data_IF_959175681615
#
_entry.id   IF_959175681615
#
_cell.length_a   1.000
_cell.length_b   1.000
_cell.length_c   1.000
_cell.angle_alpha   90.00
_cell.angle_beta   90.00
_cell.angle_gamma   90.00
#
_symmetry.space_group_name_H-M   'P 1'
#
loop_
_entity.id
_entity.type
_entity.pdbx_description
1 polymer ?
#
# COMPACT_ATOMS: atom_id res chain seq x y z
N UNK A 1 -13.18 -9.98 -11.98
CA UNK A 1 -12.00 -10.38 -12.48
C UNK A 1 -10.41 -10.05 -11.82
N UNK A 2 -9.53 -11.10 -11.36
CA UNK A 2 -8.09 -10.41 -10.62
C UNK A 2 -7.37 -10.54 -11.94
N UNK A 3 -6.54 -9.40 -11.52
CA UNK A 3 -4.81 -9.63 -12.63
C UNK A 3 -4.29 -10.26 -11.84
N UNK A 4 -3.42 -10.61 -12.61
CA UNK A 4 -2.11 -10.97 -11.47
C UNK A 4 -1.04 -10.36 -12.51
N UNK A 5 -0.05 -9.83 -12.25
CA UNK A 5 1.41 -9.48 -12.68
C UNK A 5 2.24 -9.99 -11.77
N UNK A 6 3.28 -11.17 -12.31
CA UNK A 6 4.31 -11.62 -11.92
C UNK A 6 5.30 -11.02 -12.31
N UNK A 7 6.03 -10.03 -11.09
CA UNK A 7 7.27 -8.97 -11.39
C UNK A 7 8.46 -10.16 -11.63
N UNK A 8 8.99 -10.45 -12.20
CA UNK A 8 10.32 -11.35 -12.45
C UNK A 8 11.47 -9.77 -12.81
N UNK A 9 12.42 -10.05 -12.25
CA UNK A 9 13.62 -9.18 -12.15
C UNK A 9 14.55 -9.73 -12.88
N UNK A 10 14.62 -9.57 -14.24
CA UNK A 10 15.75 -10.14 -15.10
C UNK A 10 17.05 -9.58 -14.86
N UNK A 11 17.20 -8.69 -14.08
CA UNK A 11 18.48 -7.66 -14.38
C UNK A 11 18.92 -8.47 -12.91
N UNK A 12 20.47 -9.50 -13.57
CA UNK A 12 21.30 -9.50 -13.20
C UNK A 12 22.06 -8.90 -12.54
N UNK A 13 21.70 -8.61 -11.14
CA UNK A 13 22.78 -7.60 -10.30
C UNK A 13 24.11 -8.28 -10.16
N UNK A 14 25.30 -8.38 -11.04
CA UNK A 14 26.34 -8.91 -10.93
C UNK A 14 26.88 -8.34 -9.88
N UNK A 15 26.81 -8.46 -8.24
CA UNK A 15 27.53 -8.54 -7.10
C UNK A 15 29.20 -8.61 -7.60
N UNK A 16 30.08 -7.59 -7.41
CA UNK A 16 31.11 -7.18 -7.43
C UNK A 16 31.83 -7.67 -6.72
N UNK A 17 32.93 -8.57 -6.41
CA UNK A 17 33.89 -8.73 -5.26
C UNK A 17 35.05 -8.60 -5.54
N UNK A 18 36.22 -8.49 -4.62
CA UNK A 18 37.39 -7.66 -4.89
C UNK A 18 37.96 -9.17 -5.09
N UNK A 19 38.95 -9.14 -5.96
CA UNK A 19 39.81 -10.50 -5.84
C UNK A 19 40.69 -10.70 -4.55
N UNK A 20 40.77 -11.80 -4.28
CA UNK A 20 41.60 -11.85 -2.93
C UNK A 20 43.58 -11.75 -3.60
N UNK A 21 43.42 -11.51 -5.02
CA UNK A 21 44.88 -10.96 -5.47
C UNK A 21 45.90 -9.84 -4.95
N UNK A 22 46.96 -10.42 -3.78
CA UNK A 22 47.22 -8.95 -2.90
C UNK A 22 48.48 -8.00 -3.92
N UNK A 23 48.43 -8.52 -4.90
CA UNK A 23 49.17 -7.78 -6.43
C UNK A 23 48.36 -6.71 -6.95
N UNK A 24 47.62 -7.57 -7.40
CA UNK A 24 46.26 -6.74 -8.49
C UNK A 24 45.32 -7.45 -8.37
N UNK A 25 44.77 -6.11 -7.03
CA UNK A 25 42.69 -6.93 -6.50
C UNK A 25 42.12 -5.73 -7.97
N UNK A 26 41.49 -7.24 -8.13
CA UNK A 26 40.40 -6.37 -9.49
C UNK A 26 39.19 -6.77 -8.88
N UNK A 27 38.08 -6.12 -9.69
CA UNK A 27 36.48 -6.40 -9.41
C UNK A 27 36.25 -7.31 -10.22
N UNK A 28 36.34 -8.48 -9.91
CA UNK A 28 35.58 -10.01 -10.55
C UNK A 28 33.87 -9.56 -10.52
N UNK A 29 33.37 -10.25 -11.09
CA UNK A 29 31.82 -10.30 -11.29
C UNK A 29 31.78 -12.11 -10.86
N UNK A 30 31.48 -12.20 -9.40
CA UNK A 30 31.00 -13.70 -9.38
C UNK A 30 29.81 -14.45 -10.23
N UNK A 31 30.77 -15.81 -10.63
CA UNK A 31 29.74 -16.48 -11.73
C UNK A 31 28.62 -17.41 -10.94
N UNK A 32 28.43 -17.17 -9.58
CA UNK A 32 27.60 -18.40 -8.64
C UNK A 32 25.88 -17.49 -8.97
N UNK A 33 26.00 -16.92 -9.84
CA UNK A 33 24.36 -16.18 -10.71
C UNK A 33 23.34 -17.57 -11.21
N UNK A 34 24.51 -18.58 -11.20
CA UNK A 34 23.50 -19.64 -12.00
C UNK A 34 22.82 -20.39 -10.85
N UNK A 35 22.91 -20.56 -9.49
CA UNK A 35 22.64 -21.52 -8.80
C UNK A 35 21.84 -20.18 -7.99
N UNK A 36 22.14 -19.28 -8.16
CA UNK A 36 20.99 -17.92 -6.88
C UNK A 36 19.83 -18.20 -8.20
N UNK A 37 19.75 -18.10 -9.42
CA UNK A 37 18.78 -17.79 -10.43
C UNK A 37 18.28 -18.91 -10.36
N UNK A 38 18.44 -20.57 -10.38
CA UNK A 38 17.77 -21.72 -10.30
C UNK A 38 16.80 -22.07 -9.29
N UNK A 39 17.67 -21.15 -8.19
CA UNK A 39 16.96 -21.12 -6.70
C UNK A 39 15.74 -19.92 -6.60
N UNK A 40 15.79 -18.60 -7.23
CA UNK A 40 15.17 -18.10 -7.31
C UNK A 40 13.77 -18.78 -8.61
N UNK A 41 14.01 -19.20 -9.55
CA UNK A 41 13.20 -19.63 -10.65
C UNK A 41 12.00 -20.50 -10.03
N UNK A 42 12.99 -21.58 -9.35
CA UNK A 42 11.96 -22.47 -8.76
C UNK A 42 11.12 -22.23 -7.48
N UNK A 43 11.52 -21.45 -6.94
CA UNK A 43 10.76 -20.34 -5.73
C UNK A 43 9.28 -19.73 -6.26
N UNK A 44 10.24 -18.83 -7.50
CA UNK A 44 8.69 -18.15 -8.21
C UNK A 44 7.47 -19.64 -9.03
N UNK A 45 7.68 -20.19 -9.24
CA UNK A 45 7.58 -21.24 -10.08
C UNK A 45 6.63 -22.18 -8.66
N UNK A 46 7.46 -22.14 -7.46
CA UNK A 46 6.39 -22.59 -6.38
C UNK A 46 5.32 -21.86 -5.79
N UNK A 47 5.91 -20.75 -6.27
CA UNK A 47 4.89 -19.30 -5.63
C UNK A 47 3.72 -19.01 -6.50
N UNK A 48 4.30 -19.54 -8.07
CA UNK A 48 3.11 -19.01 -9.13
C UNK A 48 1.84 -20.48 -8.63
N UNK A 49 2.34 -21.71 -8.68
CA UNK A 49 1.77 -23.14 -8.71
C UNK A 49 0.82 -22.60 -7.54
N UNK A 50 1.27 -22.46 -6.40
CA UNK A 50 0.30 -22.12 -4.78
C UNK A 50 -0.89 -20.87 -5.57
N UNK A 51 -0.56 -19.75 -5.64
CA UNK A 51 -1.43 -18.56 -6.44
C UNK A 51 -2.40 -18.83 -7.45
N UNK A 52 -2.15 -20.06 -8.12
CA UNK A 52 -3.01 -20.68 -9.92
C UNK A 52 -4.42 -21.70 -8.60
N UNK A 53 -3.67 -22.51 -7.39
CA UNK A 53 -4.30 -23.64 -6.94
C UNK A 53 -5.13 -22.59 -6.21
N UNK A 54 -4.89 -21.81 -5.35
CA UNK A 54 -5.92 -20.71 -4.52
C UNK A 54 -6.98 -20.23 -5.66
N UNK A 55 -6.65 -19.83 -6.39
CA UNK A 55 -7.58 -18.78 -7.46
C UNK A 55 -8.36 -20.14 -8.08
N UNK A 56 -8.17 -21.31 -8.46
CA UNK A 56 -8.74 -22.02 -9.12
C UNK A 56 -9.58 -22.44 -7.36
N UNK A 57 -9.43 -23.13 -5.96
CA UNK A 57 -10.17 -23.34 -5.19
C UNK A 57 -10.89 -22.18 -4.83
N UNK A 58 -10.90 -21.03 -5.44
CA UNK A 58 -12.09 -19.60 -4.78
C UNK A 58 -12.74 -19.76 -6.05
N UNK A 59 -12.33 -20.45 -7.01
CA UNK A 59 -12.99 -19.86 -8.23
C UNK A 59 -13.39 -18.43 -8.86
N UNK A 60 -12.12 -18.06 -8.85
CA UNK A 60 -11.75 -16.51 -9.20
C UNK A 60 -11.30 -16.74 -11.01
N UNK A 61 -12.04 -16.07 -11.95
CA UNK A 61 -11.49 -15.30 -13.19
C UNK A 61 -10.20 -14.87 -13.41
N UNK A 62 -9.15 -15.36 -13.89
CA UNK A 62 -7.61 -15.06 -13.48
C UNK A 62 -6.94 -14.55 -15.18
N UNK A 63 -6.65 -13.57 -15.23
CA UNK A 63 -5.85 -13.22 -16.04
C UNK A 63 -4.45 -12.92 -15.94
N UNK A 64 -3.47 -13.23 -16.60
CA UNK A 64 -1.89 -13.01 -16.54
C UNK A 64 -1.57 -12.41 -17.40
N UNK A 65 -0.78 -11.50 -17.36
CA UNK A 65 0.07 -10.38 -17.99
C UNK A 65 1.40 -10.42 -17.86
N UNK A 66 2.14 -10.87 -19.22
CA UNK A 66 3.52 -10.76 -19.14
C UNK A 66 3.35 -9.92 -20.27
N UNK A 67 3.97 -8.34 -19.96
CA UNK A 67 4.10 -7.65 -20.95
C UNK A 67 5.81 -6.58 -21.39
N UNK A 68 6.57 -6.43 -22.29
CA UNK A 68 7.50 -5.56 -22.85
C UNK A 68 7.34 -4.16 -21.76
N UNK A 69 8.84 -4.17 -21.27
CA UNK A 69 9.06 -2.32 -20.79
C UNK A 69 10.03 -2.89 -19.16
N UNK A 70 10.08 -1.90 -18.55
CA UNK A 70 10.50 -1.80 -17.37
C UNK A 70 9.01 -2.07 -16.51
N UNK A 71 9.26 -3.01 -15.45
CA UNK A 71 8.29 -3.60 -14.39
C UNK A 71 7.53 -2.66 -13.66
N UNK A 72 8.19 -1.31 -13.33
CA UNK A 72 7.42 -0.05 -13.18
C UNK A 72 6.32 0.53 -14.30
N UNK A 73 6.68 0.58 -15.31
CA UNK A 73 6.04 1.33 -16.41
C UNK A 73 4.88 0.04 -16.99
N UNK A 74 5.01 -1.50 -16.74
CA UNK A 74 3.85 -2.23 -16.49
C UNK A 74 2.87 -2.16 -15.48
N UNK A 75 3.24 -1.79 -14.17
CA UNK A 75 2.09 -1.88 -13.24
C UNK A 75 1.75 -0.38 -13.00
N UNK A 76 2.31 0.39 -13.89
CA UNK A 76 1.30 1.67 -14.17
C UNK A 76 0.26 1.47 -15.23
N UNK A 77 0.84 1.10 -16.42
CA UNK A 77 -0.08 0.78 -17.73
C UNK A 77 -1.46 -0.32 -16.87
N UNK A 78 -1.06 -1.35 -16.41
CA UNK A 78 -2.28 -2.19 -15.77
C UNK A 78 -3.23 -1.25 -14.47
N UNK A 79 -2.68 -0.24 -13.95
CA UNK A 79 -3.47 0.05 -12.72
C UNK A 79 -4.58 1.00 -13.42
N UNK A 80 -4.32 1.67 -14.71
CA UNK A 80 -5.08 2.07 -15.57
C UNK A 80 -6.97 1.17 -15.81
N UNK A 81 -6.18 -0.11 -15.64
CA UNK A 81 -7.56 -0.79 -16.05
C UNK A 81 -8.41 -1.46 -14.67
N UNK A 82 -7.57 -1.52 -13.70
CA UNK A 82 -7.87 -1.78 -12.58
C UNK A 82 -8.79 -1.25 -11.80
N UNK A 83 -9.81 -1.34 -11.14
CA UNK A 83 -10.64 -1.33 -10.08
C UNK A 83 -9.71 -0.75 -8.78
N UNK A 84 -8.64 -1.78 -8.49
CA UNK A 84 -8.26 -1.40 -7.39
C UNK A 84 -7.00 -2.16 -7.24
N UNK A 85 -5.34 -1.98 -6.63
CA UNK A 85 -4.44 -2.71 -6.75
C UNK A 85 -4.02 -3.09 -5.37
N UNK A 86 -3.12 -4.14 -4.90
CA UNK A 86 -3.04 -4.50 -3.80
C UNK A 86 -1.58 -5.18 -4.05
N UNK A 87 -1.09 -4.52 -2.97
CA UNK A 87 0.73 -4.38 -3.11
C UNK A 87 0.76 -4.71 -1.55
N UNK A 88 1.97 -5.67 -1.12
CA UNK A 88 2.60 -5.62 0.24
C UNK A 88 3.39 -4.40 0.34
N UNK A 89 3.51 -4.14 1.66
CA UNK A 89 4.30 -3.27 2.11
C UNK A 89 5.67 -3.73 2.21
N UNK A 90 6.50 -4.82 2.07
CA UNK A 90 7.32 -5.04 1.82
C UNK A 90 7.78 -5.62 0.58
N UNK A 91 6.87 -5.14 -0.60
CA UNK A 91 7.31 -5.78 -2.02
C UNK A 91 8.29 -5.14 -2.19
N UNK A 92 9.20 -5.42 -2.84
CA UNK A 92 10.40 -4.66 -3.37
C UNK A 92 10.98 -5.24 -5.44
N UNK A 93 11.49 -4.49 -5.97
CA UNK A 93 12.05 -4.81 -6.71
C UNK A 93 13.85 -4.85 -6.24
N UNK A 94 14.41 -4.38 -5.69
CA UNK A 94 16.03 -4.41 -5.45
C UNK A 94 15.82 -5.29 -3.99
N UNK A 95 16.90 -6.24 -3.89
CA UNK A 95 17.44 -6.65 -2.95
C UNK A 95 18.03 -5.88 -1.47
N UNK A 96 18.11 -4.38 -2.26
CA UNK A 96 18.71 -3.71 -0.81
C UNK A 96 17.82 -2.98 0.04
N UNK A 97 16.60 -3.39 -0.75
CA UNK A 97 15.61 -1.97 0.13
C UNK A 97 14.86 -2.50 1.56
N UNK A 98 15.75 -1.99 2.57
CA UNK A 98 15.17 -2.63 3.93
C UNK A 98 14.02 -1.39 3.93
N UNK A 99 13.65 -0.32 3.27
CA UNK A 99 12.82 0.32 3.71
C UNK A 99 11.18 -0.15 3.98
N UNK A 100 10.21 0.37 4.92
CA UNK A 100 8.81 0.14 4.85
C UNK A 100 8.29 1.03 4.62
N UNK A 101 7.45 1.19 4.09
CA UNK A 101 7.02 0.85 2.35
C UNK A 101 8.47 0.86 1.86
N UNK A 102 8.92 0.00 1.18
CA UNK A 102 9.54 0.08 -0.30
C UNK A 102 9.62 1.07 -1.18
N UNK A 103 10.96 1.69 -1.67
CA UNK A 103 10.89 2.15 -2.84
C UNK A 103 10.05 2.04 -4.03
N UNK A 104 9.68 0.94 -4.02
CA UNK A 104 8.78 0.20 -5.21
C UNK A 104 7.46 0.64 -4.63
N UNK A 105 7.31 0.09 -3.72
CA UNK A 105 5.95 0.60 -3.38
C UNK A 105 5.16 1.82 -2.73
N UNK A 106 6.25 2.79 -2.79
CA UNK A 106 6.26 4.05 -2.80
C UNK A 106 6.15 4.96 -4.54
N UNK A 107 6.44 4.13 -4.99
CA UNK A 107 6.49 4.68 -6.72
C UNK A 107 5.14 4.43 -7.42
N UNK A 108 4.19 3.10 -6.74
CA UNK A 108 3.07 2.50 -7.31
C UNK A 108 2.31 3.16 -6.60
N UNK A 109 1.96 4.17 -5.23
CA UNK A 109 1.37 5.08 -4.39
C UNK A 109 1.45 6.58 -5.25
N UNK A 110 2.80 7.05 -5.30
CA UNK A 110 2.70 8.50 -5.98
C UNK A 110 2.20 7.99 -7.67
N UNK A 111 2.40 7.43 -8.40
CA UNK A 111 1.77 6.61 -10.12
C UNK A 111 0.90 5.86 -10.24
N UNK A 112 0.25 4.91 -9.61
CA UNK A 112 -0.49 4.56 -9.69
C UNK A 112 -1.95 5.18 -10.18
N UNK A 113 -3.00 4.73 -10.79
CA UNK A 113 -4.07 5.25 -11.62
C UNK A 113 -5.08 5.01 -11.31
N UNK A 114 -5.36 4.00 -10.35
CA UNK A 114 -6.09 3.38 -9.20
C UNK A 114 -6.23 2.93 -7.68
N UNK A 115 -6.80 2.85 -7.01
CA UNK A 115 -6.95 2.90 -5.60
C UNK A 115 -5.68 1.77 -5.61
N UNK A 116 -5.11 1.90 -4.33
CA UNK A 116 -4.43 0.99 -3.57
C UNK A 116 -4.56 0.69 -2.31
N UNK A 117 -4.51 -0.58 -2.20
CA UNK A 117 -4.54 -1.02 -1.04
C UNK A 117 -3.05 -1.94 -0.51
N UNK A 118 -2.48 -1.20 0.40
CA UNK A 118 -1.27 -1.88 0.83
C UNK A 118 -1.56 -2.74 2.03
N UNK A 119 -1.08 -4.03 1.86
CA UNK A 119 -1.13 -5.02 2.74
C UNK A 119 -0.16 -5.35 3.85
N UNK A 120 0.13 -5.45 5.19
CA UNK A 120 1.33 -5.93 5.54
C UNK A 120 1.84 -7.52 5.58
N UNK A 121 2.71 -8.06 6.04
CA UNK A 121 3.65 -9.08 5.87
C UNK A 121 2.31 -10.04 6.56
N UNK A 122 1.66 -9.87 7.60
CA UNK A 122 0.61 -10.61 8.51
C UNK A 122 -0.44 -9.87 8.26
N UNK A 123 -2.02 -10.47 7.43
CA UNK A 123 -2.89 -10.24 7.34
C UNK A 123 -3.56 -11.03 8.16
N UNK A 124 -4.55 -10.15 9.13
CA UNK A 124 -5.42 -10.66 9.66
C UNK A 124 -6.85 -9.92 9.64
N UNK A 125 -7.86 -10.59 10.35
CA UNK A 125 -8.95 -10.47 10.30
C UNK A 125 -9.47 -8.62 10.01
N UNK A 126 -10.22 -8.27 9.61
CA UNK A 126 -10.34 -6.77 9.74
C UNK A 126 -11.93 -6.83 10.04
N UNK A 127 -11.81 -6.42 11.41
CA UNK A 127 -13.30 -6.47 12.24
C UNK A 127 -13.56 -4.86 12.73
N UNK A 128 -12.96 -4.08 12.16
CA UNK A 128 -13.07 -2.08 12.23
C UNK A 128 -12.72 -1.54 10.89
N UNK A 129 -13.30 -0.07 10.43
CA UNK A 129 -12.70 0.81 9.52
C UNK A 129 -12.40 1.95 10.44
N UNK A 130 -10.77 2.60 10.00
CA UNK A 130 -10.88 3.75 10.31
C UNK A 130 -10.57 4.48 8.86
N UNK A 131 -11.74 5.84 9.16
CA UNK A 131 -11.73 6.88 8.06
C UNK A 131 -10.65 7.95 8.50
N UNK A 132 -9.83 8.35 7.82
CA UNK A 132 -8.99 9.89 7.47
C UNK A 132 -9.97 10.71 7.07
N UNK A 133 -10.13 12.00 7.72
CA UNK A 133 -10.86 12.91 7.25
C UNK A 133 -10.44 14.50 7.64
N UNK A 134 -10.51 14.97 6.81
CA UNK A 134 -10.04 16.54 7.03
C UNK A 134 -11.00 17.83 6.96
N UNK A 135 -11.95 16.82 6.37
CA UNK A 135 -12.72 18.03 5.42
C UNK A 135 -12.27 18.02 3.94
N UNK A 136 -11.05 17.63 3.61
CA UNK A 136 -11.14 17.76 2.01
C UNK A 136 -11.91 17.03 1.10
N UNK A 137 -11.69 17.10 -0.16
CA UNK A 137 -12.32 16.65 -1.55
C UNK A 137 -11.68 15.33 -1.22
N UNK A 138 -10.48 15.32 -1.19
CA UNK A 138 -9.52 14.01 -1.25
C UNK A 138 -9.92 12.88 -0.21
N UNK A 139 -9.99 13.46 1.00
CA UNK A 139 -10.51 12.81 2.37
C UNK A 139 -12.27 12.11 1.98
N UNK A 140 -12.93 12.85 1.22
CA UNK A 140 -14.66 12.68 1.47
C UNK A 140 -14.22 11.17 0.06
N UNK A 141 -13.29 11.89 -1.19
CA UNK A 141 -13.38 10.80 -2.07
C UNK A 141 -12.82 9.56 -1.96
N UNK A 142 -11.97 9.47 -0.96
CA UNK A 142 -11.01 8.00 -0.27
C UNK A 142 -12.24 7.32 0.13
N UNK A 143 -13.30 8.16 0.97
CA UNK A 143 -14.32 7.50 1.85
C UNK A 143 -15.20 6.80 0.99
N UNK A 144 -15.47 7.50 -0.31
CA UNK A 144 -16.65 6.86 -0.93
C UNK A 144 -16.16 5.85 -1.71
N UNK A 145 -15.06 6.32 -2.31
CA UNK A 145 -14.62 5.03 -3.16
C UNK A 145 -14.28 3.50 -2.02
N UNK A 146 -13.74 3.77 -1.03
CA UNK A 146 -13.55 2.34 -0.46
C UNK A 146 -15.14 1.74 0.22
N UNK A 147 -15.91 2.42 -0.05
CA UNK A 147 -17.26 2.29 0.64
C UNK A 147 -18.35 1.72 -0.59
N UNK A 148 -17.81 1.87 -1.66
CA UNK A 148 -18.09 1.17 -3.05
C UNK A 148 -17.11 -0.25 -3.55
N UNK A 149 -16.09 0.04 -2.99
CA UNK A 149 -15.22 -1.55 -3.28
C UNK A 149 -15.46 -2.51 -2.53
N UNK A 150 -15.62 -2.04 -1.33
CA UNK A 150 -15.70 -2.86 -0.01
C UNK A 150 -16.95 -2.96 0.45
N UNK A 151 -18.08 -3.40 -0.08
CA UNK A 151 -19.38 -3.32 0.42
C UNK A 151 -20.07 -4.55 1.75
N UNK A 152 -19.01 -5.77 1.39
CA UNK A 152 -18.89 -6.58 2.14
C UNK A 152 -18.35 -6.16 3.58
N UNK A 153 -17.93 -4.93 3.96
CA UNK A 153 -17.49 -4.36 5.16
C UNK A 153 -19.08 -3.04 5.22
N UNK A 154 -19.53 -3.09 4.98
CA UNK A 154 -20.52 -2.47 5.61
C UNK A 154 -21.28 -2.36 7.16
N UNK A 155 -21.28 -3.46 7.08
CA UNK A 155 -21.66 -4.22 8.74
C UNK A 155 -20.73 -3.93 9.80
N UNK A 156 -19.17 -3.47 9.46
CA UNK A 156 -18.80 -3.17 10.25
C UNK A 156 -18.33 -1.94 10.93
N UNK A 157 -18.18 -1.86 12.33
CA UNK A 157 -18.27 -0.51 12.95
C UNK A 157 -16.86 0.33 12.39
N UNK A 158 -16.94 1.66 12.24
CA UNK A 158 -17.14 2.53 11.74
C UNK A 158 -15.91 4.00 12.87
N UNK A 159 -14.73 3.79 12.67
CA UNK A 159 -14.52 5.68 13.13
C UNK A 159 -13.71 6.27 11.96
N UNK A 160 -14.11 7.11 12.20
CA UNK A 160 -13.70 8.62 11.64
C UNK A 160 -12.96 9.56 12.27
N UNK A 161 -11.50 9.08 11.93
CA UNK A 161 -10.62 10.57 12.33
C UNK A 161 -10.59 11.40 11.56
N UNK A 162 -11.46 12.49 12.28
CA UNK A 162 -11.06 14.08 11.92
C UNK A 162 -9.82 14.92 12.65
N UNK A 163 -8.86 15.02 11.88
CA UNK A 163 -7.99 15.82 12.16
C UNK A 163 -8.09 17.35 11.77
N UNK A 164 -7.94 18.47 13.04
CA UNK A 164 -8.00 19.63 12.66
C UNK A 164 -6.76 20.29 13.30
N UNK A 165 -5.60 21.05 12.72
CA UNK A 165 -4.56 21.70 13.48
C UNK A 165 -5.49 22.88 13.90
N UNK A 166 -5.91 23.78 13.56
CA UNK A 166 -6.95 24.63 14.33
C UNK A 166 -8.35 24.47 14.23
N UNK A 167 -9.12 24.63 15.61
CA UNK A 167 -10.74 24.61 15.46
C UNK A 167 -10.86 25.88 14.52
N UNK A 168 -12.07 25.38 13.65
CA UNK A 168 -12.28 26.69 12.52
C UNK A 168 -13.77 26.08 12.80
N UNK A 169 -14.57 27.15 12.39
CA UNK A 169 -16.24 27.30 12.06
C UNK A 169 -16.55 26.59 12.02
N UNK A 170 -16.04 25.97 10.68
CA UNK A 170 -16.89 24.65 9.75
C UNK A 170 -16.37 23.41 10.40
N UNK A 171 -16.12 23.52 11.54
CA UNK A 171 -15.42 21.71 12.12
C UNK A 171 -16.82 21.34 12.20
N UNK A 172 -17.68 21.65 13.06
CA UNK A 172 -18.99 21.01 13.15
C UNK A 172 -19.95 20.78 12.19
N UNK A 173 -19.81 21.53 10.84
CA UNK A 173 -20.74 20.98 9.78
C UNK A 173 -19.59 19.81 8.63
N UNK A 174 -18.56 20.20 8.75
CA UNK A 174 -17.65 18.93 8.42
C UNK A 174 -18.27 17.66 8.78
N UNK A 175 -17.76 18.08 10.24
CA UNK A 175 -18.35 16.01 10.84
C UNK A 175 -19.36 16.23 10.76
N UNK A 176 -20.87 17.37 10.71
CA UNK A 176 -22.44 16.43 10.68
C UNK A 176 -22.07 15.97 9.04
N UNK A 177 -21.87 16.64 8.22
CA UNK A 177 -21.76 16.33 6.83
C UNK A 177 -21.35 15.11 6.61
N UNK A 178 -19.93 14.60 6.95
CA UNK A 178 -19.45 12.92 7.03
C UNK A 178 -20.58 12.08 8.12
N UNK A 179 -20.69 12.31 8.73
CA UNK A 179 -21.83 11.25 9.60
C UNK A 179 -23.04 11.22 8.74
N UNK A 180 -23.40 12.56 7.72
CA UNK A 180 -24.79 11.96 7.28
C UNK A 180 -24.23 10.91 6.48
N UNK A 181 -23.19 11.65 5.13
CA UNK A 181 -22.85 10.55 4.47
C UNK A 181 -22.42 8.94 5.28
N UNK A 182 -21.87 8.75 6.04
CA UNK A 182 -21.72 7.41 6.71
C UNK A 182 -23.08 6.61 7.36
N UNK A 183 -23.70 7.47 7.83
CA UNK A 183 -24.68 6.90 8.28
C UNK A 183 -26.04 5.89 7.37
N UNK A 184 -25.94 6.82 5.89
CA UNK A 184 -26.35 5.80 4.57
C UNK A 184 -26.23 4.85 4.21
N UNK A 185 -24.58 4.29 4.65
CA UNK A 185 -24.23 2.82 4.44
C UNK A 185 -23.65 1.99 5.56
N UNK A 186 -23.55 2.68 6.83
CA UNK A 186 -22.72 1.98 8.02
C UNK A 186 -23.80 2.06 9.21
N UNK A 187 -23.72 0.55 10.06
CA UNK A 187 -24.86 0.60 11.30
C UNK A 187 -24.11 1.57 12.13
N UNK A 188 -22.86 1.67 12.01
CA UNK A 188 -22.26 1.95 13.47
C UNK A 188 -21.02 2.97 13.19
N UNK A 189 -21.05 4.23 13.41
CA UNK A 189 -20.14 5.42 13.19
C UNK A 189 -19.87 6.14 13.95
N UNK A 190 -18.72 6.13 14.37
CA UNK A 190 -18.11 6.85 15.43
C UNK A 190 -17.26 7.99 15.16
N UNK A 191 -17.39 9.21 15.54
CA UNK A 191 -16.19 10.63 14.65
C UNK A 191 -15.59 11.19 16.27
N UNK A 192 -14.24 10.63 15.96
CA UNK A 192 -13.17 10.69 16.77
C UNK A 192 -12.63 12.14 16.57
N UNK A 193 -12.43 13.47 16.98
CA UNK A 193 -12.09 14.74 17.01
C UNK A 193 -10.53 14.79 17.70
N UNK A 194 -9.58 14.88 16.35
CA UNK A 194 -8.29 14.52 17.07
C UNK A 194 -7.49 16.16 17.11
N UNK A 195 -7.19 16.92 17.67
CA UNK A 195 -6.60 17.98 17.54
C UNK A 195 -4.63 17.81 17.74
N UNK A 196 -3.76 18.46 16.84
CA UNK A 196 -2.66 18.69 16.48
C UNK A 196 -2.08 18.41 14.90
N UNK A 197 -0.95 18.02 15.00
CA UNK A 197 -0.61 17.86 13.37
C UNK A 197 -0.96 16.40 13.09
N UNK A 198 -1.77 15.89 11.98
CA UNK A 198 -2.42 14.92 11.18
C UNK A 198 -0.97 13.64 11.46
N UNK A 199 -0.10 13.91 11.07
CA UNK A 199 1.08 12.85 10.86
C UNK A 199 1.13 12.25 12.87
N UNK A 200 1.53 13.55 13.56
CA UNK A 200 1.56 12.88 14.96
C UNK A 200 0.46 12.47 15.59
N UNK A 201 -1.03 12.57 15.27
CA UNK A 201 -2.34 12.22 15.61
C UNK A 201 -2.61 10.82 15.19
N UNK A 202 -2.80 11.05 13.97
CA UNK A 202 -3.09 9.45 13.30
C UNK A 202 -1.83 8.46 13.56
N UNK A 203 -0.66 8.92 13.78
CA UNK A 203 0.06 7.52 14.28
C UNK A 203 0.11 6.96 15.59
N UNK A 204 -0.42 8.40 16.88
CA UNK A 204 -0.60 8.03 18.26
C UNK A 204 -1.89 7.05 18.51
N UNK A 205 -2.84 7.64 17.48
CA UNK A 205 -4.28 6.68 17.10
C UNK A 205 -4.09 5.13 16.81
N UNK A 206 -3.53 4.67 16.00
CA UNK A 206 -3.54 3.86 14.57
C UNK A 206 -1.95 2.84 15.11
N UNK A 207 -1.15 3.21 15.79
CA UNK A 207 0.26 2.73 16.12
C UNK A 207 -0.46 1.08 16.59
N UNK A 208 -0.88 0.93 17.57
CA UNK A 208 -1.39 0.43 18.21
C UNK A 208 -2.55 -0.61 17.87
N UNK A 209 -3.22 -0.11 17.12
CA UNK A 209 -4.39 -0.86 16.28
C UNK A 209 -4.21 -1.92 15.39
N UNK A 210 -4.84 -3.04 15.51
CA UNK A 210 -5.13 -4.75 15.07
C UNK A 210 -6.04 -4.70 14.81
N UNK A 211 -5.93 -5.74 13.60
CA UNK A 211 -7.61 -6.25 12.68
C UNK A 211 -8.24 -4.69 12.44
N UNK A 212 -7.62 -3.57 12.09
CA UNK A 212 -8.36 -2.65 11.48
C UNK A 212 -7.58 -2.57 10.21
N UNK A 213 -8.69 -1.76 9.61
CA UNK A 213 -7.97 -1.22 7.93
C UNK A 213 -8.45 0.18 8.10
N UNK A 214 -7.23 1.31 7.24
CA UNK A 214 -7.59 2.43 7.60
C UNK A 214 -7.57 2.90 6.20
N UNK A 215 -8.37 3.88 5.98
CA UNK A 215 -8.25 4.89 4.78
C UNK A 215 -7.63 6.48 4.49
N UNK A 216 -6.63 6.58 3.87
CA UNK A 216 -6.10 7.74 3.41
C UNK A 216 -6.38 8.09 2.32
N UNK A 217 -7.17 9.25 2.28
CA UNK A 217 -7.45 10.51 0.65
C UNK A 217 -5.99 11.29 0.84
N UNK A 218 -5.50 10.54 -0.21
CA UNK A 218 -4.32 11.39 -1.05
C UNK A 218 -4.38 12.56 -0.93
N UNK A 219 -3.47 13.31 0.11
CA UNK A 219 -3.32 14.30 0.22
C UNK A 219 -2.41 14.83 -0.83
N UNK A 220 -3.26 14.81 -2.18
CA UNK A 220 -2.25 15.66 -3.37
C UNK A 220 -0.76 14.84 -3.45
N UNK A 221 -0.27 14.62 -4.75
CA UNK A 221 0.90 13.88 -4.89
C UNK A 221 2.49 14.45 -3.81
N UNK A 222 1.93 15.43 -3.44
CA UNK A 222 3.31 16.23 -2.77
C UNK A 222 3.54 16.43 -1.25
N UNK A 223 2.12 15.41 -1.10
CA UNK A 223 2.00 15.09 0.65
C UNK A 223 2.06 13.64 0.72
N UNK A 224 1.48 12.62 -0.34
CA UNK A 224 1.97 11.32 0.02
C UNK A 224 4.00 11.57 0.21
N UNK A 225 4.46 12.08 -0.90
CA UNK A 225 5.87 11.75 -0.95
C UNK A 225 6.09 12.83 0.78
N UNK A 226 5.81 13.82 1.55
CA UNK A 226 5.94 13.61 2.52
C UNK A 226 5.58 12.79 3.64
N UNK A 227 4.44 12.01 3.61
CA UNK A 227 4.83 10.91 4.47
C UNK A 227 5.80 9.85 4.06
N UNK A 228 6.24 10.14 2.49
CA UNK A 228 7.37 8.94 2.59
C UNK A 228 8.57 9.68 2.56
N UNK A 229 8.58 10.98 2.58
CA UNK A 229 10.36 11.64 2.69
C UNK A 229 10.45 11.13 4.23
N UNK A 230 11.81 10.70 4.39
CA UNK A 230 12.38 10.80 5.46
C UNK A 230 13.16 12.04 5.81
N UNK A 231 11.99 12.73 6.56
CA UNK A 231 12.03 13.78 7.64
C UNK A 231 12.83 12.48 8.99
N UNK A 232 13.63 12.99 9.96
CA UNK A 232 13.97 12.23 10.58
C UNK A 232 12.97 11.84 11.98
N UNK A 233 11.71 11.94 11.92
CA UNK A 233 10.72 11.29 12.69
C UNK A 233 9.78 10.33 11.77
N UNK A 234 9.77 9.55 12.13
CA UNK A 234 9.16 8.05 11.67
C UNK A 234 7.98 8.11 10.60
N UNK A 235 7.81 8.03 9.50
CA UNK A 235 6.49 8.25 8.97
C UNK A 235 5.48 7.24 8.79
N UNK A 236 3.93 7.42 9.29
CA UNK A 236 2.96 6.58 9.88
C UNK A 236 3.34 5.32 9.73
N UNK A 237 3.32 5.46 8.05
CA UNK A 237 3.43 3.67 7.31
C UNK A 237 4.38 3.19 7.44
N UNK A 238 5.49 3.63 7.81
CA UNK A 238 6.80 2.56 8.40
C UNK A 238 6.79 1.70 9.78
N UNK A 239 5.75 2.37 10.55
CA UNK A 239 5.41 2.10 11.74
C UNK A 239 3.91 1.22 12.00
N UNK A 240 2.85 1.61 10.91
CA UNK A 240 1.75 1.04 11.19
C UNK A 240 1.51 -0.54 10.14
N UNK A 241 1.69 -1.38 11.17
CA UNK A 241 1.21 -2.74 10.97
C UNK A 241 0.03 -3.25 10.19
N UNK A 242 -0.75 -2.47 9.19
CA UNK A 242 -2.33 -2.37 9.15
C UNK A 242 -2.53 -2.02 7.82
N UNK A 243 -3.30 -3.35 7.02
CA UNK A 243 -4.03 -2.35 5.85
C UNK A 243 -4.48 -1.38 5.71
N UNK A 244 -3.64 -0.62 4.83
CA UNK A 244 -3.91 0.53 4.74
C UNK A 244 -4.28 1.19 3.09
N UNK A 245 -5.87 1.28 2.57
CA UNK A 245 -5.77 1.85 1.74
C UNK A 245 -5.89 3.32 1.37
N UNK A 246 -5.31 3.53 -0.27
CA UNK A 246 -5.23 4.73 -0.68
C UNK A 246 -5.26 4.80 -2.09
N UNK A 247 -6.30 6.19 -2.20
CA UNK A 247 -6.70 6.76 -3.27
C UNK A 247 -6.30 8.47 -3.54
N UNK A 248 -6.49 8.78 -4.85
CA UNK A 248 -6.67 9.69 -5.62
C UNK A 248 -7.61 10.24 -5.60
N UNK A 249 -8.11 10.87 -5.93
CA UNK A 249 -9.31 11.97 -6.56
C UNK A 249 -8.44 12.21 -7.93
#
# INVERSE_FOLDING_TARGET
LLKVLFLENDSLEYIPFISNDPVFPTIEYGMDTKQINDKNQKLIEENKALFFDLVKQKKLSLTVHNESGTLMQQVIEESRFADMMLVKSSMSLSYEDDQNPTSFVKQVLAKAECPVLIMPEDSQTINEIYFTYNGSHSSVFAIKHFSYLFPAFKYLPVTVLYVSEEKNDQEDKQINDIRELLYAQYKHVTVKVLQGTAEAELFSELALKKNVIVTFGAFGRSTISRFFRKSSTNSILQTIDIPAFITHP
#
